data_IF_332049739468
#
_entry.id   IF_332049739468
#
_cell.length_a   1.000
_cell.length_b   1.000
_cell.length_c   1.000
_cell.angle_alpha   90.00
_cell.angle_beta   90.00
_cell.angle_gamma   90.00
#
_symmetry.space_group_name_H-M   'P 1'
#
loop_
_entity.id
_entity.type
_entity.pdbx_description
1 polymer ?
#
# COMPACT_ATOMS: atom_id res chain seq x y z
N UNK A 1 41.27 -7.53 -33.54
CA UNK A 1 40.14 -6.99 -32.49
C UNK A 1 38.75 -7.76 -32.51
N UNK A 2 38.13 -8.41 -32.67
CA UNK A 2 37.07 -9.08 -33.05
C UNK A 2 35.94 -7.64 -33.03
N UNK A 3 34.94 -7.60 -34.06
CA UNK A 3 34.03 -6.35 -33.68
C UNK A 3 33.13 -7.20 -32.94
N UNK A 4 32.68 -8.20 -32.20
CA UNK A 4 31.52 -8.96 -32.00
C UNK A 4 31.72 -8.71 -30.34
N UNK A 5 32.66 -8.08 -29.71
CA UNK A 5 32.66 -7.49 -28.26
C UNK A 5 31.92 -7.36 -27.85
N UNK A 6 31.16 -6.01 -28.75
CA UNK A 6 30.59 -4.67 -28.02
C UNK A 6 29.07 -5.47 -28.43
N UNK A 7 28.66 -6.64 -28.41
CA UNK A 7 27.22 -6.83 -28.08
C UNK A 7 26.11 -7.25 -26.84
N UNK A 8 27.15 -7.10 -25.39
CA UNK A 8 26.99 -7.30 -24.93
C UNK A 8 26.96 -5.93 -24.19
N UNK A 9 26.36 -4.99 -24.41
CA UNK A 9 26.21 -3.79 -23.58
C UNK A 9 25.24 -4.56 -22.31
N UNK A 10 25.74 -3.75 -20.78
CA UNK A 10 24.74 -4.21 -20.20
C UNK A 10 23.38 -3.37 -19.80
N UNK A 11 22.86 -3.95 -20.59
CA UNK A 11 21.39 -3.47 -20.46
C UNK A 11 21.37 -3.69 -18.56
N UNK A 12 21.02 -3.00 -18.43
CA UNK A 12 20.13 -2.94 -16.83
C UNK A 12 19.28 -3.86 -16.85
N UNK A 13 19.55 -5.10 -16.45
CA UNK A 13 18.37 -6.42 -16.02
C UNK A 13 17.38 -4.95 -15.55
N UNK A 14 16.19 -5.43 -15.24
CA UNK A 14 14.90 -4.54 -15.19
C UNK A 14 15.00 -5.16 -13.61
N UNK A 15 15.21 -4.42 -12.45
CA UNK A 15 15.35 -5.43 -10.80
C UNK A 15 14.05 -5.11 -10.64
N UNK A 16 13.83 -6.93 -10.76
CA UNK A 16 12.53 -7.42 -10.50
C UNK A 16 11.83 -6.41 -8.82
N UNK A 17 12.83 -5.71 -7.86
CA UNK A 17 12.07 -5.12 -6.97
C UNK A 17 10.85 -4.41 -7.75
N UNK A 18 10.24 -4.21 -8.69
CA UNK A 18 9.30 -3.66 -8.78
C UNK A 18 7.71 -4.78 -8.77
N UNK A 19 7.65 -5.96 -8.39
CA UNK A 19 6.49 -6.60 -8.69
C UNK A 19 6.07 -6.47 -7.02
N UNK A 20 6.84 -5.88 -6.09
CA UNK A 20 6.20 -5.41 -4.80
C UNK A 20 5.99 -4.02 -4.47
N UNK A 21 6.04 -3.39 -6.21
CA UNK A 21 5.76 -1.86 -5.76
C UNK A 21 4.12 -1.26 -5.88
N UNK A 22 3.59 -2.69 -5.78
CA UNK A 22 1.95 -2.30 -5.94
C UNK A 22 1.51 -2.42 -4.84
N UNK A 23 1.70 -3.87 -4.09
CA UNK A 23 1.83 -4.31 -2.62
C UNK A 23 2.53 -2.97 -1.47
N UNK A 24 3.77 -2.19 -1.88
CA UNK A 24 3.74 -1.39 -1.42
C UNK A 24 3.42 -0.27 -1.11
N UNK A 25 3.01 0.18 -2.14
CA UNK A 25 2.45 1.39 -2.81
C UNK A 25 0.84 1.57 -1.84
N UNK A 26 0.14 0.41 -1.77
CA UNK A 26 -1.33 -0.12 -1.11
C UNK A 26 -0.88 -0.11 0.36
N UNK A 27 0.48 -0.59 0.71
CA UNK A 27 0.79 -0.64 2.08
C UNK A 27 0.77 1.35 2.64
N UNK A 28 1.49 1.38 2.09
CA UNK A 28 1.85 2.97 2.19
C UNK A 28 0.69 3.99 2.48
N UNK A 29 0.17 3.67 1.64
CA UNK A 29 -1.47 4.40 1.40
C UNK A 29 -2.56 3.97 2.79
N UNK A 30 -2.26 2.58 3.04
CA UNK A 30 -3.10 2.66 4.04
C UNK A 30 -2.84 2.77 5.72
N UNK A 31 -1.27 2.65 5.80
CA UNK A 31 -0.79 3.43 6.94
C UNK A 31 -1.11 4.73 6.72
N UNK A 32 -1.07 5.15 5.99
CA UNK A 32 -1.48 6.49 6.17
C UNK A 32 -2.56 6.96 6.54
N UNK A 33 -4.13 6.43 5.67
CA UNK A 33 -5.11 5.81 6.43
C UNK A 33 -5.58 5.77 7.40
N UNK A 34 -4.54 5.14 8.28
CA UNK A 34 -4.98 4.82 9.90
C UNK A 34 -4.40 5.58 10.86
N UNK A 35 -3.16 6.16 10.25
CA UNK A 35 -2.86 7.71 11.44
C UNK A 35 -3.80 8.49 10.63
N UNK A 36 -4.75 8.57 9.95
CA UNK A 36 -5.56 9.74 10.23
C UNK A 36 -6.50 9.31 11.13
N UNK A 37 -7.32 8.02 10.87
CA UNK A 37 -8.41 7.73 11.62
C UNK A 37 -7.48 7.58 13.04
N UNK A 38 -6.72 7.14 13.39
CA UNK A 38 -6.03 7.46 14.92
C UNK A 38 -6.18 8.41 15.41
N UNK A 39 -5.66 9.91 14.34
CA UNK A 39 -5.98 11.22 14.87
C UNK A 39 -7.43 12.06 15.25
N UNK A 40 -8.42 11.49 13.96
CA UNK A 40 -9.49 11.50 14.39
C UNK A 40 -10.28 10.67 15.64
N UNK A 41 -9.72 9.48 16.01
CA UNK A 41 -10.16 9.34 17.27
C UNK A 41 -9.75 9.27 18.44
N UNK A 42 -8.73 10.23 18.40
CA UNK A 42 -7.84 11.18 19.66
C UNK A 42 -8.79 12.37 19.60
N UNK A 43 -9.14 13.09 18.56
CA UNK A 43 -10.28 14.57 18.89
C UNK A 43 -11.65 13.70 19.52
N UNK A 44 -12.12 12.74 19.27
CA UNK A 44 -13.03 12.02 19.90
C UNK A 44 -13.44 12.36 21.39
N UNK A 45 -13.69 13.18 22.16
CA UNK A 45 -13.81 13.39 23.29
C UNK A 45 -14.60 12.09 24.32
N UNK A 46 -15.80 12.12 23.47
CA UNK A 46 -17.02 10.66 24.21
C UNK A 46 -17.13 9.90 22.78
N UNK A 47 -17.40 8.76 22.99
CA UNK A 47 -17.73 7.67 22.17
C UNK A 47 -19.48 7.92 22.45
N UNK A 48 -20.14 8.31 20.98
CA UNK A 48 -21.35 8.18 20.66
C UNK A 48 -21.41 7.53 19.48
N UNK A 49 -23.04 7.30 18.99
CA UNK A 49 -23.39 5.84 18.10
C UNK A 49 -23.00 6.76 16.54
N UNK A 50 -23.03 7.40 16.43
CA UNK A 50 -22.52 8.51 15.08
C UNK A 50 -21.11 8.47 14.95
N UNK A 51 -19.89 8.85 16.20
CA UNK A 51 -18.63 8.69 16.09
C UNK A 51 -18.62 6.97 15.96
N UNK A 52 -18.89 6.05 16.73
CA UNK A 52 -18.54 4.70 16.04
C UNK A 52 -18.93 4.49 14.81
N UNK A 53 -20.08 4.70 14.23
CA UNK A 53 -20.73 4.59 12.86
C UNK A 53 -19.39 5.10 11.87
N UNK A 54 -19.46 6.13 12.43
CA UNK A 54 -18.05 6.54 11.37
C UNK A 54 -16.76 6.12 11.44
N UNK A 55 -16.15 5.98 12.14
CA UNK A 55 -15.04 4.85 13.02
C UNK A 55 -15.33 3.58 12.23
N UNK A 56 -16.16 2.60 12.48
CA UNK A 56 -16.37 1.66 11.46
C UNK A 56 -16.65 1.60 10.49
N UNK A 57 -16.95 2.99 9.34
CA UNK A 57 -16.91 3.44 8.12
C UNK A 57 -15.82 2.84 7.44
N UNK A 58 -14.63 3.58 8.12
CA UNK A 58 -13.31 4.33 7.38
C UNK A 58 -12.70 2.86 8.03
N UNK A 59 -12.77 2.01 8.88
CA UNK A 59 -11.92 0.79 9.20
C UNK A 59 -12.36 -0.04 7.80
N UNK A 60 -14.14 -0.45 7.83
CA UNK A 60 -14.23 -1.10 6.58
C UNK A 60 -13.93 -0.81 5.09
N UNK A 61 -13.40 0.71 5.17
CA UNK A 61 -12.92 1.17 3.91
C UNK A 61 -11.79 0.15 3.92
N UNK A 62 -10.78 0.73 5.12
CA UNK A 62 -9.07 0.38 5.09
C UNK A 62 -9.25 -0.81 4.82
N UNK A 63 -9.65 -1.89 5.56
CA UNK A 63 -10.02 -3.32 4.95
C UNK A 63 -10.09 -3.55 3.85
N UNK A 64 -11.30 -3.26 2.85
CA UNK A 64 -10.99 -3.35 1.50
C UNK A 64 -9.74 -3.27 0.62
N UNK A 65 -8.73 -1.90 1.31
CA UNK A 65 -7.61 -1.92 0.70
C UNK A 65 -6.38 -2.55 1.02
N UNK A 66 -6.65 -3.56 2.22
CA UNK A 66 -5.93 -4.63 2.97
C UNK A 66 -6.36 -5.90 1.92
N UNK A 67 -7.21 -6.04 2.02
CA UNK A 67 -7.72 -7.38 1.23
C UNK A 67 -7.45 -6.85 -0.21
N UNK A 68 -7.49 -5.93 -1.01
CA UNK A 68 -6.88 -5.54 -2.45
C UNK A 68 -5.49 -5.91 -2.12
N UNK A 69 -4.51 -5.47 -1.14
CA UNK A 69 -2.86 -5.65 -1.17
C UNK A 69 -3.06 -7.71 -1.13
N UNK A 70 -3.53 -7.93 -0.45
CA UNK A 70 -3.96 -9.10 -0.04
C UNK A 70 -3.63 -9.86 -1.60
N UNK A 71 -5.06 -9.59 -2.21
CA UNK A 71 -4.90 -10.31 -3.64
C UNK A 71 -3.70 -10.22 -4.58
N UNK A 72 -3.02 -8.95 -4.48
CA UNK A 72 -1.91 -8.86 -4.97
C UNK A 72 -0.69 -10.02 -4.77
N UNK A 73 -0.66 -10.71 -3.46
CA UNK A 73 0.50 -11.42 -3.01
C UNK A 73 -0.04 -12.59 -3.15
N UNK A 74 -1.48 -13.16 -3.04
CA UNK A 74 -1.85 -14.41 -3.40
C UNK A 74 -1.88 -14.93 -5.08
N UNK A 75 -1.68 -13.48 -5.75
CA UNK A 75 -1.67 -13.81 -7.39
C UNK A 75 -0.41 -14.31 -8.09
#
# INVERSE_FOLDING_TARGET
MNNNDLLNADYPIPDPAWDYAQIWHHSQRVNAELQVLFQYMATIENATPEADAEIKAKLDSIGQQLNTARRLIDS
#
